data_IF_782029120420
#
_entry.id   IF_782029120420
#
_cell.length_a   1.000
_cell.length_b   1.000
_cell.length_c   1.000
_cell.angle_alpha   90.00
_cell.angle_beta   90.00
_cell.angle_gamma   90.00
#
_symmetry.space_group_name_H-M   'P 1'
#
loop_
_entity.id
_entity.type
_entity.pdbx_description
1 polymer ?
#
# COMPACT_ATOMS: atom_id res chain seq x y z
N UNK A 1 3.91 28.91 13.43
CA UNK A 1 2.94 28.48 12.30
C UNK A 1 2.78 27.32 11.90
N UNK A 2 2.09 26.52 12.28
CA UNK A 2 1.90 25.17 12.02
C UNK A 2 0.48 25.02 10.56
N UNK A 3 1.57 24.81 9.67
CA UNK A 3 0.63 24.29 8.09
C UNK A 3 0.42 23.27 7.90
N UNK A 4 -1.22 22.48 7.67
CA UNK A 4 -1.79 21.36 7.68
C UNK A 4 -2.28 21.59 6.19
N UNK A 5 -1.93 20.35 5.52
CA UNK A 5 -2.44 19.97 4.18
C UNK A 5 -3.80 19.09 4.31
N UNK A 6 -4.91 18.78 4.34
CA UNK A 6 -5.73 17.36 4.26
C UNK A 6 -6.18 16.99 2.83
N UNK A 7 -6.64 15.76 2.49
CA UNK A 7 -7.01 15.58 1.45
C UNK A 7 -5.76 15.18 0.54
N UNK A 8 -4.81 14.71 0.86
CA UNK A 8 -3.96 14.15 -0.10
C UNK A 8 -3.85 12.21 -0.59
N UNK A 9 -4.18 12.18 -1.45
CA UNK A 9 -4.12 11.10 -1.85
C UNK A 9 -2.88 10.52 -2.41
N UNK A 10 -2.87 9.38 -2.27
CA UNK A 10 -1.17 8.79 -2.78
C UNK A 10 -1.92 7.26 -2.86
N UNK A 11 -1.46 6.73 -4.53
CA UNK A 11 -1.56 5.47 -4.68
C UNK A 11 -0.80 4.31 -4.16
N UNK A 12 -1.27 3.33 -3.63
CA UNK A 12 -0.77 2.11 -2.76
C UNK A 12 -0.93 0.75 -3.42
N UNK A 13 -0.05 0.24 -3.39
CA UNK A 13 -0.37 -1.29 -4.57
C UNK A 13 0.34 -2.14 -2.38
N UNK A 14 -0.31 -3.25 -2.52
CA UNK A 14 -0.19 -4.46 -2.11
C UNK A 14 0.05 -5.95 -2.38
N UNK A 15 0.93 -6.19 -2.01
CA UNK A 15 1.50 -7.27 -2.97
C UNK A 15 1.58 -7.92 -1.85
N UNK A 16 0.88 -9.71 -2.23
CA UNK A 16 0.96 -10.85 -1.30
C UNK A 16 1.21 -11.88 -2.18
N UNK A 17 2.14 -12.68 -1.48
CA UNK A 17 2.86 -13.68 -1.88
C UNK A 17 2.18 -14.88 -0.87
N UNK A 18 1.71 -15.85 -1.38
CA UNK A 18 1.30 -17.01 -0.70
C UNK A 18 1.11 -18.09 -1.44
N UNK A 19 1.57 -19.12 -0.58
CA UNK A 19 2.10 -20.60 -1.09
C UNK A 19 0.78 -21.51 -0.57
N UNK A 20 0.07 -21.92 -1.79
CA UNK A 20 -0.74 -22.59 -1.96
C UNK A 20 -0.79 -23.80 -1.34
N UNK A 21 0.15 -24.90 -1.70
CA UNK A 21 0.45 -25.79 -1.20
C UNK A 21 0.80 -26.46 0.57
N UNK A 22 1.51 -25.16 0.91
CA UNK A 22 1.69 -25.05 2.32
C UNK A 22 0.53 -24.20 3.09
N UNK A 23 -0.17 -23.91 2.18
CA UNK A 23 -1.52 -22.62 2.75
C UNK A 23 -0.28 -21.40 3.78
N UNK A 24 0.34 -21.23 3.48
CA UNK A 24 1.37 -19.71 4.29
C UNK A 24 1.35 -18.90 3.44
N UNK A 25 1.23 -17.70 4.45
CA UNK A 25 1.49 -16.39 3.46
C UNK A 25 3.13 -16.15 3.74
N UNK A 26 4.12 -16.38 2.67
CA UNK A 26 5.32 -16.00 2.16
C UNK A 26 5.92 -14.32 2.48
N UNK A 27 5.22 -13.43 1.86
CA UNK A 27 5.81 -12.22 2.19
C UNK A 27 4.21 -11.40 1.58
N UNK A 28 4.48 -10.32 2.23
CA UNK A 28 3.45 -8.95 2.33
C UNK A 28 4.19 -8.11 1.94
N UNK A 29 4.30 -6.92 1.05
CA UNK A 29 4.63 -5.84 1.47
C UNK A 29 3.53 -4.65 0.54
N UNK A 30 3.88 -3.51 1.32
CA UNK A 30 3.20 -2.30 0.35
C UNK A 30 4.17 -1.64 -0.30
N UNK A 31 4.30 -1.14 -1.16
CA UNK A 31 4.31 -0.26 -2.19
C UNK A 31 3.69 1.50 -2.39
N UNK A 32 4.19 2.69 -2.70
CA UNK A 32 3.49 3.82 -2.81
C UNK A 32 4.02 3.66 -4.49
N UNK A 33 2.87 3.59 -5.05
CA UNK A 33 2.64 3.85 -6.34
C UNK A 33 1.49 2.86 -6.67
N UNK A 34 0.92 3.29 -7.95
CA UNK A 34 0.05 2.79 -8.80
C UNK A 34 0.57 1.23 -9.54
N UNK A 35 -1.03 0.52 -8.85
CA UNK A 35 -0.77 -0.86 -9.95
C UNK A 35 -2.02 -1.54 -10.24
N UNK A 36 -2.03 -2.38 -10.56
CA UNK A 36 -3.63 -3.02 -11.39
C UNK A 36 -4.23 -4.20 -10.25
N UNK A 37 -5.17 -4.43 -10.26
CA UNK A 37 -5.84 -5.59 -9.98
C UNK A 37 -5.40 -6.57 -10.30
N UNK A 38 -4.56 -7.66 -9.70
CA UNK A 38 -3.64 -8.66 -10.71
C UNK A 38 -3.54 -10.06 -9.77
N UNK A 39 -3.42 -10.97 -10.08
CA UNK A 39 -3.42 -12.14 -9.75
C UNK A 39 -2.64 -13.38 -10.71
N UNK A 40 -1.35 -13.59 -9.98
CA UNK A 40 -0.48 -14.99 -10.66
C UNK A 40 0.13 -15.60 -9.94
N UNK A 41 0.09 -16.83 -10.81
CA UNK A 41 0.30 -18.23 -10.20
C UNK A 41 1.41 -18.92 -10.86
N UNK A 42 2.82 -19.13 -9.48
CA UNK A 42 3.38 -20.18 -10.67
C UNK A 42 3.49 -20.67 -9.78
N UNK A 43 3.23 -21.96 -11.33
CA UNK A 43 3.47 -23.58 -10.92
C UNK A 43 4.46 -24.12 -10.67
N UNK A 44 5.30 -24.15 -10.50
CA UNK A 44 7.00 -24.55 -10.24
C UNK A 44 6.46 -23.68 -8.55
N UNK A 45 6.98 -22.98 -7.91
CA UNK A 45 6.79 -22.83 -6.41
C UNK A 45 5.61 -23.29 -5.79
N UNK A 46 4.56 -23.11 -7.09
CA UNK A 46 3.00 -23.11 -6.21
C UNK A 46 2.49 -22.04 -5.21
N UNK A 47 3.16 -20.46 -5.87
CA UNK A 47 3.11 -19.49 -4.92
C UNK A 47 2.07 -18.11 -5.72
N UNK A 48 1.01 -18.21 -5.16
CA UNK A 48 0.10 -17.18 -5.44
C UNK A 48 -0.01 -15.72 -4.93
N UNK A 49 0.66 -15.15 -6.47
CA UNK A 49 1.23 -13.68 -5.86
C UNK A 49 -0.01 -13.05 -6.45
N UNK A 50 -0.62 -12.29 -5.65
CA UNK A 50 -1.90 -11.08 -5.47
C UNK A 50 -1.36 -9.53 -5.07
N UNK A 51 -2.09 -9.32 -6.74
CA UNK A 51 -1.31 -7.21 -6.15
C UNK A 51 -3.00 -6.56 -6.24
N UNK A 52 -3.04 -6.02 -5.14
CA UNK A 52 -4.62 -4.95 -4.82
C UNK A 52 -3.87 -3.73 -4.64
N UNK A 53 -4.84 -2.95 -5.67
CA UNK A 53 -4.48 -1.48 -5.90
C UNK A 53 -5.39 -0.52 -4.50
N UNK A 54 -4.74 -0.07 -3.73
CA UNK A 54 -5.29 0.81 -2.92
C UNK A 54 -4.82 2.44 -2.96
N UNK A 55 -6.04 2.96 -2.21
CA UNK A 55 -5.84 4.63 -2.03
C UNK A 55 -5.71 5.12 -0.82
N UNK A 56 -4.64 5.75 -0.18
CA UNK A 56 -4.37 5.97 0.66
C UNK A 56 -4.67 7.69 0.61
N UNK A 57 -5.41 8.09 1.92
CA UNK A 57 -5.78 9.04 1.77
C UNK A 57 -4.56 9.55 2.92
N UNK A 58 -4.06 10.65 2.72
CA UNK A 58 -2.87 10.96 3.63
C UNK A 58 -3.64 12.78 4.14
N UNK A 59 -3.00 13.62 5.62
CA UNK A 59 -3.02 14.69 5.98
C UNK A 59 -1.29 15.08 6.35
N UNK A 60 -0.71 15.91 5.57
CA UNK A 60 0.87 16.60 5.60
C UNK A 60 0.32 17.69 6.79
N UNK A 61 1.23 17.51 7.94
CA UNK A 61 1.35 18.59 8.89
C UNK A 61 3.17 19.27 8.51
N UNK A 62 3.26 20.49 8.06
CA UNK A 62 4.50 21.30 8.37
C UNK A 62 4.12 21.79 9.89
N UNK A 63 5.26 21.46 10.89
CA UNK A 63 5.80 22.29 11.60
C UNK A 63 6.86 23.38 11.61
N UNK A 64 6.62 24.61 12.54
CA UNK A 64 7.35 25.36 12.51
C UNK A 64 9.17 25.34 12.60
N UNK A 65 9.69 24.14 13.06
CA UNK A 65 10.97 23.30 12.47
C UNK A 65 11.31 23.08 11.03
N UNK A 66 9.82 22.92 10.07
CA UNK A 66 10.33 22.26 9.09
C UNK A 66 10.45 20.84 8.62
N UNK A 67 9.73 19.98 9.94
CA UNK A 67 9.60 19.09 10.11
C UNK A 67 8.47 18.97 9.38
N UNK A 68 8.29 17.67 8.39
CA UNK A 68 7.18 17.41 7.56
C UNK A 68 6.65 15.77 8.45
N UNK A 69 5.10 16.19 8.81
CA UNK A 69 4.81 14.20 9.04
C UNK A 69 3.40 14.11 8.17
N UNK A 70 3.60 12.78 7.84
CA UNK A 70 2.37 12.25 7.03
C UNK A 70 1.96 11.57 7.85
N UNK A 71 0.65 11.51 8.24
CA UNK A 71 -0.42 10.67 8.66
C UNK A 71 -1.47 9.56 7.96
N UNK A 72 -1.39 8.73 7.38
CA UNK A 72 -2.85 7.68 6.94
C UNK A 72 -3.95 8.35 7.39
N UNK A 73 -5.20 8.82 6.92
CA UNK A 73 -6.55 9.13 7.24
C UNK A 73 -7.68 7.90 7.03
N UNK A 74 -6.88 7.41 5.87
CA UNK A 74 -8.07 6.61 5.25
C UNK A 74 -7.44 5.81 4.37
N UNK A 75 -7.74 4.60 3.91
CA UNK A 75 -7.44 3.36 2.83
C UNK A 75 -8.69 3.33 2.43
N UNK A 76 -8.84 3.38 0.97
CA UNK A 76 -10.13 2.89 0.22
C UNK A 76 -9.57 2.25 -0.92
N UNK A 77 -10.38 0.46 -0.92
CA UNK A 77 -10.03 0.29 -2.15
C UNK A 77 -10.98 1.02 -3.36
N UNK A 78 -10.48 0.74 -4.65
CA UNK A 78 -11.91 1.26 -5.64
C UNK A 78 -12.41 0.19 -6.32
#
# INVERSE_FOLDING_TARGET
MTCTITGLTQPLCLTLIYNISSRTLISSSVDCGECALETEFDFTTKNLVIRVPFTGQGTVIFSDNFQASCVTTNITQP
#
